data_IF_012869950920
#
_entry.id   IF_012869950920
#
_cell.length_a   1.000
_cell.length_b   1.000
_cell.length_c   1.000
_cell.angle_alpha   90.00
_cell.angle_beta   90.00
_cell.angle_gamma   90.00
#
_symmetry.space_group_name_H-M   'P 1'
#
loop_
_entity.id
_entity.type
_entity.pdbx_description
1 polymer ?
#
# COMPACT_ATOMS: atom_id res chain seq x y z
N UNK A 1 0.88 -12.18 -0.44
CA UNK A 1 1.24 -13.56 -0.61
C UNK A 1 1.85 -14.32 -1.83
N UNK A 2 2.47 -15.50 -1.24
CA UNK A 2 3.23 -16.38 -2.41
C UNK A 2 2.37 -17.41 -3.24
N UNK A 3 2.31 -17.16 -4.12
CA UNK A 3 1.30 -18.25 -5.16
C UNK A 3 2.47 -19.48 -5.31
N UNK A 4 2.45 -20.14 -4.69
CA UNK A 4 2.76 -21.79 -4.66
C UNK A 4 3.11 -22.54 -6.49
N UNK A 5 1.83 -21.88 -6.77
CA UNK A 5 1.76 -22.79 -8.04
C UNK A 5 2.62 -22.25 -9.56
N UNK A 6 2.19 -21.16 -8.80
CA UNK A 6 2.86 -20.08 -10.27
C UNK A 6 4.24 -19.40 -9.85
N UNK A 7 5.10 -19.90 -8.63
CA UNK A 7 5.78 -19.34 -7.90
C UNK A 7 5.94 -18.11 -7.69
N UNK A 8 5.12 -16.96 -7.61
CA UNK A 8 5.12 -15.31 -8.15
C UNK A 8 4.77 -14.72 -6.28
N UNK A 9 5.21 -13.76 -6.06
CA UNK A 9 5.14 -12.68 -5.05
C UNK A 9 3.97 -12.18 -5.87
N UNK A 10 2.85 -11.88 -5.13
CA UNK A 10 1.81 -10.90 -5.09
C UNK A 10 1.11 -10.30 -4.36
N UNK A 11 0.63 -8.81 -4.00
CA UNK A 11 -0.19 -8.25 -2.91
C UNK A 11 -1.64 -8.54 -3.54
N UNK A 12 -2.32 -9.00 -2.07
CA UNK A 12 -4.16 -8.87 -2.61
C UNK A 12 -3.96 -7.58 -2.14
N UNK A 13 -5.62 -6.93 -2.27
CA UNK A 13 -6.06 -5.43 -2.26
C UNK A 13 -7.83 -5.62 -1.29
N UNK A 14 -7.81 -6.74 -1.62
CA UNK A 14 -9.36 -6.66 -1.35
C UNK A 14 -9.34 -6.45 0.37
N UNK A 15 -8.19 -6.73 0.81
CA UNK A 15 -7.56 -6.39 2.22
C UNK A 15 -8.01 -5.03 2.36
N UNK A 16 -7.31 -4.08 1.22
CA UNK A 16 -7.42 -2.24 1.10
C UNK A 16 -8.56 -2.27 1.02
N UNK A 17 -9.99 -2.68 0.81
CA UNK A 17 -11.22 -2.25 0.05
C UNK A 17 -12.08 -2.16 1.21
N UNK A 18 -11.76 -3.01 2.61
CA UNK A 18 -13.06 -3.08 3.62
C UNK A 18 -13.03 -2.08 4.65
N UNK A 19 -12.39 -1.13 4.45
CA UNK A 19 -12.25 0.01 5.90
C UNK A 19 -12.51 1.48 5.36
N UNK A 20 -13.76 1.68 4.52
CA UNK A 20 -13.42 3.09 4.32
C UNK A 20 -14.53 4.77 4.71
N UNK A 21 -15.16 4.14 6.15
CA UNK A 21 -15.97 5.04 6.49
C UNK A 21 -15.85 5.95 7.15
N UNK A 22 -14.55 5.92 8.00
CA UNK A 22 -13.80 6.93 8.72
C UNK A 22 -12.40 7.17 7.71
N UNK A 23 -11.83 7.70 7.02
CA UNK A 23 -10.68 8.36 6.92
C UNK A 23 -9.81 8.84 8.37
N UNK A 24 -9.69 8.27 9.25
CA UNK A 24 -9.01 8.60 10.27
C UNK A 24 -7.47 7.90 10.29
N UNK A 25 -6.34 9.06 10.91
CA UNK A 25 -5.11 8.67 11.31
C UNK A 25 -4.59 7.26 11.53
N UNK A 26 -5.42 6.41 12.25
CA UNK A 26 -5.26 5.03 12.67
C UNK A 26 -5.88 3.91 11.57
N UNK A 27 -7.02 4.23 10.16
CA UNK A 27 -7.47 3.61 9.76
C UNK A 27 -6.40 3.63 8.46
N UNK A 28 -5.60 4.92 7.88
CA UNK A 28 -4.70 4.98 6.99
C UNK A 28 -3.21 3.97 7.85
N UNK A 29 -2.78 4.49 8.48
CA UNK A 29 -1.79 3.19 9.41
C UNK A 29 -2.05 1.82 9.34
N UNK A 30 -3.49 1.25 9.99
CA UNK A 30 -3.99 0.15 9.51
C UNK A 30 -3.71 -0.40 8.12
N UNK A 31 -4.11 0.31 7.23
CA UNK A 31 -4.13 0.14 5.49
C UNK A 31 -2.90 -0.01 4.97
N UNK A 32 -1.56 0.98 5.31
CA UNK A 32 -0.50 0.65 5.05
C UNK A 32 0.22 -0.76 6.02
N UNK A 33 0.01 -0.55 6.96
CA UNK A 33 0.72 -2.09 7.73
C UNK A 33 -0.33 -3.60 7.33
N UNK A 34 -1.33 -3.58 6.31
CA UNK A 34 -1.17 -4.84 5.53
C UNK A 34 -1.17 -4.79 4.67
N UNK A 35 -0.11 -3.93 3.82
CA UNK A 35 0.58 -4.44 2.35
C UNK A 35 2.35 -5.23 3.09
N UNK A 36 1.76 -5.99 3.54
CA UNK A 36 3.32 -7.30 3.00
C UNK A 36 4.09 -6.98 2.33
N UNK A 37 5.51 -6.35 2.29
CA UNK A 37 5.95 -5.93 1.00
C UNK A 37 7.59 -6.73 1.74
N UNK A 38 8.30 -7.86 1.69
CA UNK A 38 9.04 -8.48 1.99
C UNK A 38 10.42 -8.39 1.29
N UNK A 39 10.44 -7.71 -0.12
CA UNK A 39 11.34 -7.13 -0.93
C UNK A 39 12.19 -5.75 -1.20
N UNK A 40 10.96 -5.19 -0.76
CA UNK A 40 10.80 -3.16 -0.62
C UNK A 40 10.27 -2.78 -2.14
N UNK A 41 9.44 -4.11 -2.56
CA UNK A 41 9.04 -3.56 -4.24
C UNK A 41 7.85 -2.48 -4.42
N UNK A 42 6.76 -2.61 -3.30
CA UNK A 42 5.42 -1.90 -3.32
C UNK A 42 6.24 -0.44 -2.07
N UNK A 43 7.41 -0.42 -1.36
CA UNK A 43 8.10 0.79 -1.33
C UNK A 43 7.69 1.86 -1.71
N UNK A 44 7.54 1.83 -2.67
CA UNK A 44 7.52 3.32 -3.71
C UNK A 44 5.81 3.47 -3.76
N UNK A 45 5.11 3.01 -3.51
CA UNK A 45 3.45 2.95 -3.44
C UNK A 45 2.84 3.35 -2.24
N UNK A 46 3.57 2.58 -1.18
CA UNK A 46 3.28 2.55 0.37
C UNK A 46 4.00 3.73 0.92
N UNK A 47 5.12 4.37 0.29
CA UNK A 47 5.59 5.60 0.64
C UNK A 47 4.57 6.80 0.36
N UNK A 48 3.91 7.11 -0.27
CA UNK A 48 2.73 8.03 -0.64
C UNK A 48 1.93 7.86 0.57
N UNK A 49 1.59 6.94 0.81
CA UNK A 49 0.46 6.75 1.75
C UNK A 49 1.04 6.73 3.16
N UNK A 50 2.09 6.77 4.08
CA UNK A 50 3.62 7.47 4.80
C UNK A 50 3.43 8.43 5.08
N UNK A 51 3.92 9.33 3.75
CA UNK A 51 3.95 10.51 3.91
C UNK A 51 2.63 11.62 4.24
N UNK A 52 1.35 10.76 3.50
CA UNK A 52 0.29 11.33 3.74
C UNK A 52 0.01 11.36 5.19
N UNK A 53 0.44 9.98 5.80
CA UNK A 53 0.13 9.71 7.31
C UNK A 53 1.09 11.20 7.83
N UNK A 54 2.48 11.02 7.90
CA UNK A 54 3.09 12.10 8.08
C UNK A 54 2.69 13.80 8.35
N UNK A 55 2.56 14.36 6.70
CA UNK A 55 1.53 15.35 6.89
C UNK A 55 0.76 15.58 8.27
N UNK A 56 -0.53 14.50 8.08
CA UNK A 56 -1.33 14.77 9.23
C UNK A 56 -1.07 14.90 10.72
N UNK A 57 0.31 14.88 10.64
CA UNK A 57 0.80 15.42 12.67
C UNK A 57 0.82 16.26 12.52
N UNK A 58 0.87 17.25 11.57
CA UNK A 58 1.18 18.84 11.89
C UNK A 58 -0.11 19.38 11.84
N UNK A 59 -1.28 18.53 12.22
CA UNK A 59 -2.80 18.50 12.20
C UNK A 59 -2.82 18.93 13.64
N UNK A 60 -2.72 18.48 14.62
CA UNK A 60 -2.69 18.30 15.90
C UNK A 60 -3.51 17.90 16.42
N UNK A 61 -4.33 16.77 15.38
CA UNK A 61 -5.93 15.98 15.89
C UNK A 61 -5.28 15.09 15.90
N UNK A 62 -6.41 14.17 17.00
CA UNK A 62 -6.22 12.67 17.87
C UNK A 62 -6.09 11.62 16.44
N UNK A 63 -6.01 10.40 16.89
CA UNK A 63 -5.53 9.13 15.90
C UNK A 63 -7.22 8.93 15.33
N UNK A 64 -8.17 8.81 15.74
CA UNK A 64 -9.52 8.41 15.33
C UNK A 64 -10.37 9.96 15.00
N UNK A 65 -9.54 11.09 15.08
CA UNK A 65 -10.53 11.99 14.58
C UNK A 65 -10.22 11.99 12.78
N UNK A 66 -11.39 12.07 12.01
CA UNK A 66 -11.72 12.32 10.63
C UNK A 66 -10.37 13.01 9.47
N UNK A 67 -9.93 12.90 9.13
CA UNK A 67 -8.75 13.42 8.36
C UNK A 67 -9.35 15.03 7.26
N UNK A 68 -8.98 16.05 7.41
CA UNK A 68 -9.47 17.29 6.68
C UNK A 68 -9.98 16.73 4.67
N UNK A 69 -10.92 17.43 4.22
CA UNK A 69 -11.02 16.83 2.96
C UNK A 69 -9.63 16.67 2.06
N UNK A 70 -8.97 17.58 1.93
CA UNK A 70 -7.84 17.31 1.28
C UNK A 70 -6.90 15.68 1.63
N UNK A 71 -7.15 15.08 2.53
CA UNK A 71 -6.47 13.53 2.70
C UNK A 71 -7.95 13.05 2.04
N UNK A 72 -9.13 13.24 2.79
CA UNK A 72 -10.46 12.65 1.78
C UNK A 72 -10.07 12.30 -0.21
N UNK A 73 -9.52 13.42 -0.44
CA UNK A 73 -9.05 13.03 -2.00
C UNK A 73 -8.20 12.80 -2.12
N UNK A 74 -7.13 12.54 -1.62
CA UNK A 74 -5.63 12.25 -2.00
C UNK A 74 -5.49 10.22 -1.27
N UNK A 75 -6.58 9.55 -0.40
CA UNK A 75 -6.20 9.27 -0.58
C UNK A 75 -6.95 7.96 -1.13
N UNK A 76 -8.51 8.12 -1.44
CA UNK A 76 -8.88 7.71 -3.30
C UNK A 76 -8.06 7.47 -4.01
N UNK A 77 -7.62 8.88 -4.32
CA UNK A 77 -6.34 8.61 -5.55
C UNK A 77 -5.43 7.58 -5.33
N UNK A 78 -4.56 7.39 -4.22
CA UNK A 78 -3.53 6.67 -4.03
C UNK A 78 -4.28 5.15 -4.57
N UNK A 79 -5.15 5.09 -3.68
CA UNK A 79 -6.56 3.50 -3.76
C UNK A 79 -6.13 3.21 -5.27
N UNK A 80 -6.82 4.01 -6.28
CA UNK A 80 -7.07 3.88 -7.79
C UNK A 80 -5.58 3.35 -8.16
N UNK A 81 -4.64 4.43 -7.76
CA UNK A 81 -3.06 4.17 -8.78
C UNK A 81 -2.16 2.77 -7.76
N UNK A 82 -2.61 2.66 -6.86
CA UNK A 82 -2.26 0.78 -6.07
C UNK A 82 -2.53 0.02 -6.54
N UNK A 83 -4.36 0.24 -7.54
CA UNK A 83 -4.96 -0.98 -7.93
C UNK A 83 -4.06 -1.21 -8.45
N UNK A 84 -3.83 -0.48 -10.17
CA UNK A 84 -2.75 -1.01 -10.84
C UNK A 84 -1.52 -1.70 -10.72
N UNK A 85 -0.68 -1.71 -9.34
CA UNK A 85 0.54 -2.44 -8.83
C UNK A 85 0.04 -3.77 -8.54
N UNK A 86 -1.38 -4.19 -8.49
CA UNK A 86 -1.67 -5.50 -7.70
C UNK A 86 -1.66 -6.14 -9.71
N UNK A 87 -1.62 -6.02 -10.56
CA UNK A 87 -1.21 -7.23 -11.71
C UNK A 87 0.69 -7.22 -11.84
N UNK A 88 1.37 -6.86 -10.79
CA UNK A 88 2.49 -7.03 -10.95
C UNK A 88 2.46 -8.11 -9.90
N UNK A 89 3.15 -9.61 -11.20
CA UNK A 89 3.79 -10.68 -10.50
C UNK A 89 4.85 -10.71 -10.60
N UNK A 90 5.33 -10.45 -9.27
CA UNK A 90 7.25 -10.94 -9.36
C UNK A 90 7.40 -12.59 -8.76
N UNK A 91 8.52 -12.69 -10.25
CA UNK A 91 8.68 -14.37 -9.93
C UNK A 91 9.70 -14.21 -8.75
N UNK A 92 9.29 -15.25 -8.05
CA UNK A 92 10.57 -15.61 -6.68
C UNK A 92 11.87 -15.92 -7.06
N UNK A 93 12.16 -16.40 -7.86
CA UNK A 93 13.24 -17.56 -8.01
C UNK A 93 13.79 -16.19 -9.18
N UNK A 94 15.02 -15.68 -8.74
CA UNK A 94 16.42 -14.23 -9.63
C UNK A 94 17.05 -15.78 -10.22
N UNK A 95 16.71 -15.98 -11.62
CA UNK A 95 17.75 -17.19 -12.60
C UNK A 95 18.89 -16.32 -13.14
N UNK A 96 19.54 -15.59 -12.36
CA UNK A 96 20.76 -14.99 -12.41
C UNK A 96 21.18 -15.67 -13.55
N UNK A 97 21.70 -16.75 -14.44
CA UNK A 97 21.81 -17.40 -15.68
C UNK A 97 21.34 -16.69 -16.61
N UNK A 98 19.82 -16.12 -17.01
CA UNK A 98 18.87 -15.05 -17.94
C UNK A 98 20.20 -13.72 -17.88
N UNK A 99 20.42 -12.98 -16.86
CA UNK A 99 21.04 -11.51 -16.40
C UNK A 99 22.39 -11.28 -17.13
N UNK A 100 23.06 -12.78 -17.13
CA UNK A 100 24.61 -12.49 -18.02
C UNK A 100 24.89 -12.73 -19.79
N UNK A 101 23.81 -12.80 -20.01
CA UNK A 101 24.03 -12.66 -21.51
C UNK A 101 23.85 -11.31 -22.19
#
# INVERSE_FOLDING_TARGET
MWNKEEDNIFCDTAVLKCSFFDLTRRNVLSIVHKILDPLGVLSPATLVLKLLIQRSWNLKIGWDTILPDDYQREFPSWLRDVDCLLNVKIARSLNIDEIMD
#
